data_IF_883446229133
#
_entry.id   IF_883446229133
#
_cell.length_a   1.000
_cell.length_b   1.000
_cell.length_c   1.000
_cell.angle_alpha   90.00
_cell.angle_beta   90.00
_cell.angle_gamma   90.00
#
_symmetry.space_group_name_H-M   'P 1'
#
loop_
_entity.id
_entity.type
_entity.pdbx_description
1 polymer ?
#
# COMPACT_ATOMS: atom_id res chain seq x y z
N UNK A 1 -9.48 -12.39 4.57
CA UNK A 1 -8.69 -10.83 4.28
C UNK A 1 -9.14 -9.97 5.30
N UNK A 2 -8.97 -9.74 6.65
CA UNK A 2 -9.62 -8.76 7.64
C UNK A 2 -10.57 -7.72 6.98
N UNK A 3 -11.29 -6.99 7.51
CA UNK A 3 -12.04 -5.72 7.41
C UNK A 3 -11.00 -4.54 8.18
N UNK A 4 -10.72 -5.40 8.78
CA UNK A 4 -9.69 -4.43 10.00
C UNK A 4 -8.35 -3.90 9.63
N UNK A 5 -7.38 -4.53 9.09
CA UNK A 5 -6.54 -3.92 7.81
C UNK A 5 -6.73 -2.59 6.89
N UNK A 6 -8.19 -3.39 6.40
CA UNK A 6 -9.09 -1.67 5.21
C UNK A 6 -8.88 -0.66 6.11
N UNK A 7 -9.57 -0.87 7.52
CA UNK A 7 -10.17 0.16 8.16
C UNK A 7 -8.89 1.02 8.76
N UNK A 8 -7.78 -0.03 8.69
CA UNK A 8 -6.33 0.63 9.60
C UNK A 8 -5.56 1.68 8.11
N UNK A 9 -5.70 0.94 7.30
CA UNK A 9 -5.33 1.49 5.87
C UNK A 9 -5.75 3.08 5.57
N UNK A 10 -7.17 2.94 5.76
CA UNK A 10 -8.06 3.86 5.22
C UNK A 10 -7.47 5.65 6.38
N UNK A 11 -7.66 4.50 7.23
CA UNK A 11 -7.53 5.72 9.00
C UNK A 11 -5.92 6.44 8.91
N UNK A 12 -4.93 5.67 8.19
CA UNK A 12 -3.48 5.96 8.30
C UNK A 12 -2.94 6.15 6.85
N UNK A 13 -4.02 6.75 6.32
CA UNK A 13 -3.69 6.70 4.52
C UNK A 13 -2.66 8.15 4.72
N UNK A 14 -3.19 9.11 5.10
CA UNK A 14 -2.39 10.68 5.14
C UNK A 14 -1.07 10.49 5.35
N UNK A 15 -0.29 9.45 6.29
CA UNK A 15 0.76 9.28 6.74
C UNK A 15 1.38 8.48 5.92
N UNK A 16 0.81 7.28 5.63
CA UNK A 16 0.97 6.28 4.83
C UNK A 16 1.26 6.87 3.19
N UNK A 17 0.84 7.93 2.73
CA UNK A 17 0.91 8.68 1.59
C UNK A 17 2.48 9.46 1.52
N UNK A 18 2.79 10.13 3.17
CA UNK A 18 3.95 10.49 3.13
C UNK A 18 5.16 9.79 3.47
N UNK A 19 5.15 8.59 3.83
CA UNK A 19 6.13 7.45 4.41
C UNK A 19 6.58 6.40 2.89
N UNK A 20 5.73 6.52 1.96
CA UNK A 20 5.67 5.17 1.07
C UNK A 20 5.13 6.36 -0.27
N UNK A 21 4.95 7.08 -1.00
CA UNK A 21 4.26 8.26 -1.69
C UNK A 21 4.78 7.40 -2.84
N UNK A 22 3.60 6.96 -3.82
CA UNK A 22 3.67 6.11 -5.08
C UNK A 22 4.83 4.77 -4.73
N UNK A 23 4.36 3.80 -4.00
CA UNK A 23 4.59 3.31 -3.58
C UNK A 23 3.55 1.64 -3.37
N UNK A 24 3.61 0.61 -3.53
CA UNK A 24 2.64 -0.96 -2.73
C UNK A 24 3.07 -0.41 -1.77
N UNK A 25 2.32 -0.82 -0.59
CA UNK A 25 2.33 -1.00 1.03
C UNK A 25 1.35 -2.45 1.34
N UNK A 26 2.19 -3.20 1.99
CA UNK A 26 1.73 -4.31 2.62
C UNK A 26 1.77 -4.37 4.17
N UNK A 27 0.01 -4.80 4.31
CA UNK A 27 -0.09 -4.10 5.45
C UNK A 27 -0.64 -5.41 6.35
N UNK A 28 -0.48 -6.28 7.53
CA UNK A 28 -1.14 -7.39 8.20
C UNK A 28 -1.02 -6.51 9.80
N UNK A 29 -2.35 -6.68 10.46
CA UNK A 29 -2.51 -6.54 11.96
C UNK A 29 -2.26 -5.01 12.30
N UNK A 30 -2.64 -4.32 10.93
CA UNK A 30 -2.08 -3.00 11.21
C UNK A 30 -1.03 -2.12 11.38
N UNK A 31 -0.16 -3.12 10.56
CA UNK A 31 1.51 -2.99 10.43
C UNK A 31 1.95 -3.21 8.90
N UNK A 32 3.01 -2.02 8.95
CA UNK A 32 3.35 -1.99 7.19
C UNK A 32 4.63 -3.41 7.78
N UNK A 33 4.43 -4.35 6.38
CA UNK A 33 5.38 -5.58 6.79
C UNK A 33 6.19 -6.09 5.36
N UNK A 34 5.69 -5.21 4.39
CA UNK A 34 6.54 -4.72 2.74
C UNK A 34 5.89 -3.75 2.15
N UNK A 35 7.05 -2.87 1.85
CA UNK A 35 6.76 -1.75 0.31
C UNK A 35 7.72 -1.75 -0.68
N UNK A 36 7.32 -1.13 -1.31
CA UNK A 36 8.19 -0.86 -3.00
C UNK A 36 7.10 -0.55 -4.02
N UNK A 37 8.05 -0.75 -5.33
CA UNK A 37 7.26 0.43 -6.49
C UNK A 37 6.96 -0.77 -7.31
N UNK A 38 7.69 -2.16 -7.04
CA UNK A 38 7.06 -3.35 -7.97
C UNK A 38 5.97 -4.01 -6.97
N UNK A 39 5.01 -4.40 -7.19
CA UNK A 39 3.78 -5.38 -6.92
C UNK A 39 4.19 -6.76 -6.45
N UNK A 40 4.72 -7.05 -7.71
CA UNK A 40 5.43 -8.91 -7.24
C UNK A 40 6.21 -9.13 -6.34
N UNK A 41 7.45 -7.74 -6.05
CA UNK A 41 8.34 -7.95 -5.04
C UNK A 41 7.88 -7.75 -4.08
N UNK A 42 6.65 -6.99 -3.95
CA UNK A 42 6.37 -6.88 -2.50
C UNK A 42 5.40 -7.45 -1.97
N UNK A 43 4.64 -8.25 -2.82
CA UNK A 43 3.64 -9.73 -2.18
C UNK A 43 4.79 -10.89 -2.00
N UNK A 44 6.10 -10.93 -2.50
CA UNK A 44 6.75 -12.31 -2.26
C UNK A 44 7.71 -11.58 -1.11
N UNK A 45 8.15 -10.52 -0.86
CA UNK A 45 8.36 -10.37 0.41
C UNK A 45 7.36 -9.88 1.89
N UNK A 46 5.97 -10.00 1.56
CA UNK A 46 5.42 -10.07 2.20
C UNK A 46 5.00 -11.48 2.80
N UNK A 47 4.67 -12.14 1.48
CA UNK A 47 4.68 -13.44 1.95
C UNK A 47 5.58 -15.02 2.90
N UNK A 48 6.73 -14.32 2.20
CA UNK A 48 7.73 -14.99 2.84
C UNK A 48 8.32 -14.00 4.62
N UNK A 49 7.27 -13.34 4.50
CA UNK A 49 7.55 -12.56 6.63
C UNK A 49 6.42 -13.00 7.61
N UNK A 50 5.47 -12.71 6.68
CA UNK A 50 3.53 -13.39 7.39
C UNK A 50 2.81 -14.08 6.72
N UNK A 51 3.50 -14.85 5.50
CA UNK A 51 2.23 -15.91 5.26
C UNK A 51 1.46 -15.18 4.21
N UNK A 52 0.73 -15.95 3.69
CA UNK A 52 -0.63 -15.63 2.94
C UNK A 52 -1.81 -14.61 3.06
N UNK A 53 -1.52 -14.20 4.15
CA UNK A 53 -2.52 -13.20 5.00
C UNK A 53 -2.32 -12.15 5.55
N UNK A 54 -2.57 -10.60 4.44
CA UNK A 54 -2.26 -9.61 4.18
C UNK A 54 -2.53 -8.93 3.40
N UNK A 55 -3.13 -7.69 3.42
CA UNK A 55 -3.44 -6.57 2.27
C UNK A 55 -2.39 -6.22 1.64
N UNK A 56 -2.47 -5.52 0.45
CA UNK A 56 -1.61 -4.50 -0.38
C UNK A 56 -2.31 -3.44 -0.76
N UNK A 57 -2.00 -2.25 -0.89
CA UNK A 57 -2.84 -1.14 -1.59
C UNK A 57 -1.53 -0.25 -2.19
N UNK A 58 -1.87 0.33 -3.46
CA UNK A 58 -1.22 1.68 -3.73
C UNK A 58 -0.99 2.59 -3.02
N UNK A 59 -0.64 3.03 -2.77
CA UNK A 59 -0.15 4.51 -1.97
C UNK A 59 -0.12 5.84 -3.22
N UNK A 60 -1.51 6.46 -3.45
CA UNK A 60 -0.46 7.74 -4.41
C UNK A 60 -0.09 8.46 -3.71
N UNK A 61 1.09 9.28 -3.92
CA UNK A 61 1.73 10.73 -3.05
C UNK A 61 0.44 11.43 -2.82
N UNK A 62 -0.43 11.95 -3.55
CA UNK A 62 -1.36 12.85 -3.05
C UNK A 62 -0.70 14.69 -3.94
N UNK A 63 -0.19 14.09 -5.06
CA UNK A 63 0.26 15.00 -5.56
C UNK A 63 -0.44 15.54 -6.52
N UNK A 64 -0.99 16.55 -7.13
CA UNK A 64 -2.13 16.55 -7.86
C UNK A 64 -1.33 16.08 -9.19
N UNK A 65 -1.69 15.88 -10.11
CA UNK A 65 -0.88 15.48 -11.52
C UNK A 65 -2.51 15.81 -12.29
N UNK A 66 -1.84 16.61 -13.65
CA UNK A 66 -2.65 16.75 -14.48
C UNK A 66 -3.33 15.63 -15.57
N UNK A 67 -4.40 15.71 -15.66
CA UNK A 67 -4.83 14.78 -17.05
C UNK A 67 -4.76 15.35 -18.06
N UNK A 68 -3.14 15.08 -18.98
CA UNK A 68 -3.56 15.79 -20.14
C UNK A 68 -4.48 14.47 -21.21
N UNK A 69 -5.07 15.24 -21.59
CA UNK A 69 -6.81 14.13 -22.69
C UNK A 69 -6.13 14.88 -24.10
N UNK A 70 -5.51 14.47 -24.41
CA UNK A 70 -5.86 14.91 -26.17
C UNK A 70 -7.03 14.28 -26.88
N UNK A 71 -7.65 15.47 -27.26
CA UNK A 71 -8.49 15.22 -27.71
C UNK A 71 -8.74 15.34 -29.33
#
# INVERSE_FOLDING_TARGET
MSVKDFEWLNSHYSELQKAYPNMYVAVKDGKVVAYGKEFGKVYDEAKERVGEEFMIDYILSGEPFVLEVKL
#
